data_IF_442886698278
#
_entry.id   IF_442886698278
#
_cell.length_a   1.000
_cell.length_b   1.000
_cell.length_c   1.000
_cell.angle_alpha   90.00
_cell.angle_beta   90.00
_cell.angle_gamma   90.00
#
_symmetry.space_group_name_H-M   'P 1'
#
loop_
_entity.id
_entity.type
_entity.pdbx_description
1 polymer ?
#
# COMPACT_ATOMS: atom_id res chain seq x y z
N UNK A 1 41.37 9.60 -10.63
CA UNK A 1 40.85 10.18 -10.55
C UNK A 1 39.41 10.22 -11.59
N UNK A 2 38.28 9.26 -10.17
CA UNK A 2 36.79 9.79 -10.69
C UNK A 2 35.85 8.82 -10.03
N UNK A 3 35.67 9.45 -8.81
CA UNK A 3 34.83 9.13 -7.70
C UNK A 3 33.36 9.29 -8.65
N UNK A 4 32.90 8.04 -8.57
CA UNK A 4 31.25 8.04 -9.73
C UNK A 4 30.23 7.11 -8.18
N UNK A 5 30.21 7.85 -7.69
CA UNK A 5 28.65 7.92 -6.34
C UNK A 5 29.16 6.39 -6.17
N UNK A 6 29.53 6.75 -5.09
CA UNK A 6 28.87 6.21 -3.49
C UNK A 6 27.91 6.56 -3.31
N UNK A 7 26.59 5.69 -3.71
CA UNK A 7 25.09 6.27 -3.14
C UNK A 7 25.18 6.35 -1.58
N UNK A 8 24.87 7.26 -0.98
CA UNK A 8 24.96 7.78 0.25
C UNK A 8 23.25 7.11 0.24
N UNK A 9 23.16 5.98 0.62
CA UNK A 9 21.48 5.62 1.06
C UNK A 9 21.99 4.71 1.97
N UNK A 10 21.47 4.91 3.48
CA UNK A 10 21.60 4.33 4.41
C UNK A 10 20.44 3.20 4.21
N UNK A 11 20.70 2.17 4.57
CA UNK A 11 18.84 1.52 4.58
C UNK A 11 18.55 1.43 6.24
N UNK A 12 19.25 2.71 6.98
CA UNK A 12 18.86 2.59 8.56
C UNK A 12 17.26 3.54 8.22
N UNK A 13 15.97 3.42 8.69
CA UNK A 13 14.85 4.05 8.69
C UNK A 13 15.79 5.73 9.26
N UNK A 14 15.25 7.11 8.87
CA UNK A 14 15.48 7.56 9.49
C UNK A 14 13.79 8.43 9.91
N UNK A 15 13.62 9.64 10.68
CA UNK A 15 12.96 10.20 10.99
C UNK A 15 12.18 10.96 10.03
N UNK A 16 13.01 11.50 8.98
CA UNK A 16 12.22 12.14 7.87
C UNK A 16 11.32 10.90 6.70
N UNK A 17 11.70 9.21 7.36
CA UNK A 17 11.19 8.55 6.57
C UNK A 17 9.89 8.35 6.84
N UNK A 18 9.94 8.46 8.43
CA UNK A 18 8.40 7.90 8.46
C UNK A 18 7.34 9.14 8.91
N UNK A 19 7.61 10.44 8.75
CA UNK A 19 6.82 11.40 8.14
C UNK A 19 6.51 11.60 6.72
N UNK A 20 7.29 11.48 5.86
CA UNK A 20 7.34 11.43 4.32
C UNK A 20 6.46 9.84 4.13
N UNK A 21 6.53 8.59 4.95
CA UNK A 21 5.58 7.73 4.24
C UNK A 21 4.12 7.54 5.21
N UNK A 22 3.76 8.54 6.04
CA UNK A 22 2.24 8.84 6.86
C UNK A 22 1.80 9.36 5.86
N UNK A 23 2.68 10.74 4.99
CA UNK A 23 1.90 11.28 4.18
C UNK A 23 1.08 11.00 2.21
N UNK A 24 2.16 9.93 1.95
CA UNK A 24 1.97 9.26 0.68
C UNK A 24 1.15 8.13 0.90
N UNK A 25 1.39 6.90 1.74
CA UNK A 25 0.61 6.25 2.01
C UNK A 25 -0.83 5.83 2.08
N UNK A 26 -2.15 5.87 1.19
CA UNK A 26 -3.67 6.26 2.09
C UNK A 26 -3.38 4.90 3.13
N UNK A 27 -4.11 5.26 4.69
CA UNK A 27 -4.33 4.83 5.62
C UNK A 27 -5.60 3.76 5.73
N UNK A 28 -6.63 4.55 4.80
CA UNK A 28 -8.22 4.14 4.29
C UNK A 28 -8.13 3.65 2.65
N UNK A 29 -8.96 2.17 2.47
CA UNK A 29 -9.54 2.13 0.98
C UNK A 29 -9.71 3.45 0.33
N UNK A 30 -10.44 4.22 0.82
CA UNK A 30 -11.26 5.10 0.28
C UNK A 30 -10.36 6.36 -0.06
N UNK A 31 -9.15 6.64 0.77
CA UNK A 31 -8.32 7.04 0.50
C UNK A 31 -7.31 7.14 -0.76
N UNK A 32 -7.41 5.49 -1.23
CA UNK A 32 -6.48 5.44 -2.25
C UNK A 32 -7.26 5.72 -3.83
N UNK A 33 -5.84 6.12 -4.67
CA UNK A 33 -6.43 7.32 -5.80
C UNK A 33 -6.43 6.28 -7.22
N UNK A 34 -7.54 5.88 -7.74
CA UNK A 34 -8.02 4.81 -9.08
C UNK A 34 -7.85 3.81 -8.63
N UNK A 35 -7.89 2.41 -9.42
CA UNK A 35 -8.53 1.16 -9.57
C UNK A 35 -9.38 0.72 -8.66
N UNK A 36 -10.87 1.74 -9.21
CA UNK A 36 -12.35 1.72 -8.65
C UNK A 36 -12.83 0.53 -8.67
N UNK A 37 -13.02 -0.71 -9.77
CA UNK A 37 -13.24 -1.46 -9.87
C UNK A 37 -12.66 -2.67 -8.91
N UNK A 38 -11.29 -2.36 -8.46
CA UNK A 38 -11.00 -3.58 -7.53
C UNK A 38 -11.43 -3.00 -6.21
N UNK A 39 -10.96 -1.55 -5.89
CA UNK A 39 -11.83 -0.80 -4.23
C UNK A 39 -13.03 -1.63 -4.30
N UNK A 40 -14.09 -1.22 -5.49
CA UNK A 40 -15.44 -1.53 -5.01
C UNK A 40 -15.53 -3.14 -4.72
N UNK A 41 -14.96 -3.84 -5.10
CA UNK A 41 -14.89 -5.75 -5.31
C UNK A 41 -14.37 -5.45 -3.42
N UNK A 42 -13.21 -5.38 -3.01
CA UNK A 42 -13.04 -5.28 -1.99
C UNK A 42 -13.79 -4.59 -0.88
N UNK A 43 -14.52 -3.91 -1.28
CA UNK A 43 -15.30 -3.26 -0.40
C UNK A 43 -16.71 -3.99 -0.09
N UNK A 44 -16.92 -4.64 -0.88
CA UNK A 44 -17.97 -5.53 -0.59
C UNK A 44 -17.62 -6.90 -0.25
N UNK A 45 -16.21 -7.54 0.16
CA UNK A 45 -15.81 -9.06 0.39
C UNK A 45 -15.61 -8.85 1.88
N UNK A 46 -14.76 -7.10 2.19
CA UNK A 46 -14.70 -6.95 3.52
C UNK A 46 -16.25 -6.67 4.35
N UNK A 47 -16.89 -5.96 3.49
CA UNK A 47 -18.53 -5.80 4.20
C UNK A 47 -18.86 -6.94 4.32
N UNK A 48 -18.97 -8.06 3.80
CA UNK A 48 -19.62 -9.33 3.86
C UNK A 48 -18.77 -10.11 4.83
N UNK A 49 -17.55 -10.20 5.29
CA UNK A 49 -16.24 -10.75 6.72
C UNK A 49 -17.14 -10.02 7.50
N UNK A 50 -17.16 -8.83 7.78
CA UNK A 50 -17.08 -8.21 9.00
C UNK A 50 -18.96 -8.37 9.28
N UNK A 51 -20.25 -8.71 8.45
CA UNK A 51 -20.94 -9.33 8.55
C UNK A 51 -21.50 -10.24 9.29
N UNK A 52 -20.41 -11.38 8.96
CA UNK A 52 -20.33 -12.68 8.48
C UNK A 52 -19.43 -12.90 10.10
N UNK A 53 -19.00 -12.18 10.48
CA UNK A 53 -17.92 -11.74 11.78
C UNK A 53 -17.09 -13.03 11.62
N UNK A 54 -16.28 -13.16 10.31
CA UNK A 54 -15.43 -14.38 10.11
C UNK A 54 -14.12 -13.32 9.86
N UNK A 55 -13.15 -14.29 9.30
CA UNK A 55 -11.67 -13.69 8.54
C UNK A 55 -12.25 -13.46 7.03
N UNK A 56 -11.62 -12.60 6.22
CA UNK A 56 -11.70 -12.15 5.07
C UNK A 56 -11.03 -13.70 4.29
N UNK A 57 -11.81 -14.09 3.26
CA UNK A 57 -11.43 -14.95 2.53
C UNK A 57 -10.17 -14.59 1.56
N UNK A 58 -9.18 -15.67 1.15
CA UNK A 58 -7.81 -15.22 0.25
C UNK A 58 -8.44 -14.77 -0.45
N UNK A 59 -7.87 -13.48 -0.78
CA UNK A 59 -8.00 -13.00 -2.02
C UNK A 59 -6.80 -12.90 -2.90
N UNK A 60 -6.42 -13.11 -4.03
CA UNK A 60 -5.11 -13.15 -5.30
C UNK A 60 -5.44 -11.93 -5.57
N UNK A 61 -4.26 -10.67 -5.88
CA UNK A 61 -4.19 -9.98 -6.46
C UNK A 61 -3.10 -9.74 -7.42
N UNK A 62 -3.71 -9.46 -8.61
CA UNK A 62 -2.37 -9.83 -9.96
C UNK A 62 -2.84 -8.51 -11.11
N UNK A 63 -2.31 -7.88 -11.73
CA UNK A 63 -2.00 -7.06 -12.48
C UNK A 63 -0.64 -6.80 -13.29
N UNK A 64 -0.60 -5.99 -14.15
CA UNK A 64 0.75 -5.62 -14.60
C UNK A 64 1.43 -4.91 -13.72
N UNK A 65 2.49 -4.36 -13.77
CA UNK A 65 3.58 -3.98 -12.67
C UNK A 65 3.06 -2.35 -12.56
N UNK A 66 2.39 -1.62 -11.84
CA UNK A 66 2.50 -0.54 -11.48
C UNK A 66 1.10 0.00 -10.98
#
# INVERSE_FOLDING_TARGET
MNNRDERIVTGAIQSEDIDSETTLRPKWISEYIGQDKAKNKLKIFIQAAKERQEPLDHVLLFGPPG
#
